data_IF_519629935483
#
_entry.id   IF_519629935483
#
_cell.length_a   1.000
_cell.length_b   1.000
_cell.length_c   1.000
_cell.angle_alpha   90.00
_cell.angle_beta   90.00
_cell.angle_gamma   90.00
#
_symmetry.space_group_name_H-M   'P 1'
#
loop_
_entity.id
_entity.type
_entity.pdbx_description
1 polymer ?
#
# COMPACT_ATOMS: atom_id res chain seq x y z
N UNK A 1 -14.01 -26.95 2.59
CA UNK A 1 -12.69 -27.62 2.90
C UNK A 1 -11.65 -26.83 1.58
N UNK A 2 -10.56 -25.85 1.78
CA UNK A 2 -10.01 -25.61 0.58
C UNK A 2 -8.61 -26.18 1.32
N UNK A 3 -8.25 -27.15 0.45
CA UNK A 3 -6.96 -28.11 0.15
C UNK A 3 -6.01 -27.47 -0.10
N UNK A 4 -4.82 -26.49 0.89
CA UNK A 4 -4.10 -25.98 0.69
C UNK A 4 -2.86 -27.08 0.08
N UNK A 5 -2.48 -27.71 -1.08
CA UNK A 5 -2.39 -28.57 -1.49
C UNK A 5 -0.91 -27.94 -2.80
N UNK A 6 0.01 -26.92 -2.00
CA UNK A 6 0.84 -26.16 -2.97
C UNK A 6 2.35 -26.16 -1.63
N UNK A 7 3.31 -26.78 -2.01
CA UNK A 7 4.32 -26.08 -1.73
C UNK A 7 5.03 -25.32 -2.61
N UNK A 8 4.61 -24.36 -2.67
CA UNK A 8 4.98 -23.23 -3.20
C UNK A 8 6.62 -22.54 -2.54
N UNK A 9 7.73 -22.47 -3.13
CA UNK A 9 8.66 -21.75 -2.85
C UNK A 9 8.46 -20.08 -3.09
N UNK A 10 8.59 -19.43 -1.97
CA UNK A 10 8.45 -18.28 -2.01
C UNK A 10 10.00 -17.74 -1.66
N UNK A 11 9.88 -16.73 -2.48
CA UNK A 11 11.88 -15.91 -2.37
C UNK A 11 10.68 -14.49 -1.86
N UNK A 12 11.36 -14.35 -0.59
CA UNK A 12 11.15 -13.20 -0.15
C UNK A 12 12.23 -11.72 0.19
N UNK A 13 12.34 -11.00 -0.83
CA UNK A 13 13.81 -9.80 -1.09
C UNK A 13 13.36 -8.72 0.22
N UNK A 14 14.77 -8.47 0.61
CA UNK A 14 14.90 -7.71 1.74
C UNK A 14 16.11 -6.97 1.00
N UNK A 15 16.16 -5.63 1.94
CA UNK A 15 17.89 -4.76 1.80
C UNK A 15 18.16 -5.06 2.59
N UNK A 16 18.31 -6.22 3.93
CA UNK A 16 18.97 -6.56 4.84
C UNK A 16 18.36 -7.89 5.67
N UNK A 17 19.14 -8.88 5.25
CA UNK A 17 18.97 -10.32 6.31
C UNK A 17 19.19 -10.10 7.52
N UNK A 18 19.59 -9.26 8.18
CA UNK A 18 19.93 -9.30 9.40
C UNK A 18 18.63 -8.70 9.99
N UNK A 19 17.83 -7.68 9.17
CA UNK A 19 16.02 -6.92 10.18
C UNK A 19 15.87 -8.08 10.72
N UNK A 20 15.40 -7.80 11.94
CA UNK A 20 14.40 -8.78 12.50
C UNK A 20 12.96 -8.78 11.74
N UNK A 21 12.62 -8.58 10.74
CA UNK A 21 11.42 -8.39 9.70
C UNK A 21 11.64 -10.14 9.27
N UNK A 22 13.37 -9.74 8.25
CA UNK A 22 13.81 -10.85 7.56
C UNK A 22 14.03 -11.89 8.08
N UNK A 23 14.36 -11.62 9.49
CA UNK A 23 14.68 -13.07 10.35
C UNK A 23 13.26 -13.80 10.90
N UNK A 24 12.28 -12.99 11.07
CA UNK A 24 10.86 -13.32 11.46
C UNK A 24 10.56 -14.21 10.27
N UNK A 25 10.38 -13.60 8.91
CA UNK A 25 10.15 -14.60 7.75
C UNK A 25 10.70 -15.66 7.08
N UNK A 26 11.95 -15.44 7.55
CA UNK A 26 12.64 -16.92 7.26
C UNK A 26 12.49 -18.09 7.83
N UNK A 27 11.76 -17.82 9.12
CA UNK A 27 10.83 -19.12 10.26
C UNK A 27 9.38 -19.42 9.43
N UNK A 28 8.99 -19.15 8.38
CA UNK A 28 8.13 -19.58 7.45
C UNK A 28 8.21 -20.74 6.44
N UNK A 29 7.85 -22.03 6.49
CA UNK A 29 7.91 -22.90 5.68
C UNK A 29 8.16 -22.45 4.20
N UNK A 30 8.78 -23.03 3.61
CA UNK A 30 9.17 -22.30 1.83
C UNK A 30 8.93 -21.02 2.15
N UNK A 31 9.24 -20.25 2.86
CA UNK A 31 10.16 -18.86 2.33
C UNK A 31 11.59 -19.11 2.28
N UNK A 32 12.06 -18.64 1.46
CA UNK A 32 13.34 -18.09 1.10
C UNK A 32 13.61 -16.79 1.04
N UNK A 33 14.99 -16.11 2.30
CA UNK A 33 15.04 -14.76 2.06
C UNK A 33 16.10 -14.61 1.23
N UNK A 34 16.63 -13.80 0.70
CA UNK A 34 17.76 -12.92 -0.49
C UNK A 34 17.73 -11.53 -0.34
N UNK A 35 19.04 -11.34 0.09
CA UNK A 35 19.02 -9.76 0.26
C UNK A 35 19.40 -9.28 -0.57
N UNK A 36 18.46 -8.58 -1.67
CA UNK A 36 18.61 -7.90 -3.10
C UNK A 36 17.77 -7.14 -3.06
N UNK A 37 17.70 -6.11 -3.79
CA UNK A 37 16.73 -4.44 -3.68
C UNK A 37 16.10 -4.88 -5.16
N UNK A 38 14.82 -4.51 -4.59
CA UNK A 38 13.82 -5.33 -5.77
C UNK A 38 14.01 -4.28 -7.24
N UNK A 39 14.33 -2.86 -7.12
CA UNK A 39 14.65 -2.31 -8.08
C UNK A 39 15.80 -2.42 -9.37
N UNK A 40 16.54 -3.33 -9.02
CA UNK A 40 17.56 -4.08 -9.53
C UNK A 40 17.42 -5.39 -9.75
N UNK A 41 15.78 -5.85 -9.72
CA UNK A 41 15.88 -7.27 -10.21
C UNK A 41 16.28 -6.87 -11.82
N UNK A 42 16.84 -8.01 -11.94
CA UNK A 42 16.55 -8.36 -13.96
C UNK A 42 15.61 -9.38 -14.15
N UNK A 43 15.67 -9.71 -16.09
CA UNK A 43 15.00 -10.88 -16.52
C UNK A 43 16.08 -11.89 -15.99
N UNK A 44 17.42 -12.09 -16.06
CA UNK A 44 18.16 -12.96 -15.99
C UNK A 44 17.98 -13.68 -14.55
N UNK A 45 18.00 -12.50 -13.65
CA UNK A 45 17.74 -12.84 -12.10
C UNK A 45 16.15 -13.51 -12.02
N UNK A 46 15.20 -13.16 -12.50
CA UNK A 46 13.70 -14.29 -12.78
C UNK A 46 13.54 -15.54 -12.67
N UNK A 47 14.66 -15.31 -14.09
CA UNK A 47 14.90 -16.77 -14.70
C UNK A 47 16.06 -17.82 -13.77
N UNK A 48 17.25 -17.20 -13.23
CA UNK A 48 17.93 -17.80 -12.45
C UNK A 48 17.41 -18.66 -11.37
N UNK A 49 16.14 -17.61 -10.91
CA UNK A 49 15.88 -18.02 -10.02
C UNK A 49 13.70 -18.56 -9.78
N UNK A 50 14.19 -19.21 -10.59
CA UNK A 50 12.64 -19.32 -11.28
C UNK A 50 11.24 -18.90 -11.20
N UNK A 51 11.37 -17.70 -10.81
CA UNK A 51 10.06 -16.52 -10.56
C UNK A 51 9.12 -16.91 -11.54
N UNK A 52 7.75 -17.07 -11.28
CA UNK A 52 6.83 -17.95 -11.92
C UNK A 52 5.54 -16.89 -11.88
N UNK A 53 5.82 -15.94 -10.44
CA UNK A 53 4.66 -15.18 -10.31
C UNK A 53 4.96 -14.10 -9.36
N UNK A 54 4.80 -13.10 -9.17
CA UNK A 54 5.25 -11.95 -8.47
C UNK A 54 4.16 -11.16 -7.91
N UNK A 55 4.51 -10.70 -6.48
CA UNK A 55 3.44 -10.03 -5.75
C UNK A 55 4.97 -8.38 -5.85
N UNK A 56 4.23 -7.45 -5.98
CA UNK A 56 4.93 -6.00 -5.82
C UNK A 56 3.68 -5.35 -4.94
N UNK A 57 4.85 -4.15 -4.06
CA UNK A 57 4.16 -3.36 -3.11
C UNK A 57 5.65 -2.30 -3.56
N UNK A 58 5.66 -1.70 -4.36
CA UNK A 58 6.18 -0.72 -4.63
C UNK A 58 6.39 0.61 -3.30
N UNK A 59 7.62 0.96 -3.30
CA UNK A 59 7.62 2.79 -2.50
C UNK A 59 6.49 3.99 -2.91
N UNK A 60 6.48 5.15 -2.60
CA UNK A 60 6.09 6.03 -3.05
C UNK A 60 6.54 7.11 -3.13
N UNK A 61 7.94 6.66 -3.70
CA UNK A 61 8.81 8.42 -3.96
C UNK A 61 8.39 8.24 -5.21
N UNK A 62 8.78 9.98 -5.78
CA UNK A 62 8.68 10.27 -7.45
C UNK A 62 9.03 9.20 -8.30
N UNK A 63 9.71 8.61 -7.81
CA UNK A 63 10.95 7.74 -9.14
C UNK A 63 10.33 6.11 -9.27
N UNK A 64 9.05 6.42 -8.53
CA UNK A 64 8.28 4.67 -8.40
C UNK A 64 7.80 4.10 -9.72
N UNK A 65 7.00 4.76 -11.05
CA UNK A 65 6.65 4.70 -11.94
C UNK A 65 8.34 4.02 -12.71
N UNK A 66 8.99 4.21 -12.32
CA UNK A 66 10.36 4.18 -13.50
C UNK A 66 11.15 2.92 -13.06
N UNK A 67 10.98 2.40 -11.55
CA UNK A 67 11.65 1.76 -10.78
C UNK A 67 10.62 0.19 -11.21
N UNK A 68 8.88 1.08 -11.09
CA UNK A 68 7.87 -0.78 -10.89
C UNK A 68 8.32 -1.05 -12.18
N UNK A 69 8.16 0.06 -13.13
CA UNK A 69 8.00 -0.33 -14.79
C UNK A 69 8.91 -1.02 -15.32
N UNK A 70 10.00 -0.64 -14.81
CA UNK A 70 11.68 -1.44 -14.96
C UNK A 70 11.23 -2.79 -14.66
N UNK A 71 10.66 -3.19 -12.77
CA UNK A 71 9.98 -4.79 -12.95
C UNK A 71 9.40 -5.31 -13.57
N UNK A 72 8.16 -4.64 -14.12
CA UNK A 72 7.23 -5.18 -15.05
C UNK A 72 7.80 -5.50 -16.10
N UNK A 73 8.66 -4.79 -16.61
CA UNK A 73 9.71 -4.80 -18.42
C UNK A 73 10.62 -6.53 -17.59
N UNK A 74 11.24 -6.69 -16.69
CA UNK A 74 11.74 -7.78 -16.53
C UNK A 74 10.76 -8.91 -16.57
N UNK A 75 10.31 -8.73 -15.94
CA UNK A 75 8.99 -9.90 -15.52
C UNK A 75 8.46 -10.24 -16.91
N UNK A 76 8.24 -9.63 -17.77
CA UNK A 76 8.15 -9.75 -19.36
C UNK A 76 9.17 -10.22 -19.97
N UNK A 77 10.06 -10.10 -20.24
CA UNK A 77 11.55 -10.29 -20.52
C UNK A 77 11.25 -12.19 -20.26
N UNK A 78 11.41 -12.21 -18.83
CA UNK A 78 11.75 -13.80 -17.92
C UNK A 78 10.56 -14.61 -17.80
N UNK A 79 9.38 -14.27 -18.99
CA UNK A 79 8.54 -14.93 -18.84
C UNK A 79 7.61 -15.07 -17.62
N UNK A 80 7.42 -14.51 -16.97
CA UNK A 80 7.06 -14.31 -15.51
C UNK A 80 5.49 -14.60 -16.04
N UNK A 81 4.23 -15.10 -15.62
CA UNK A 81 3.26 -15.58 -15.97
C UNK A 81 2.01 -14.92 -15.03
N UNK A 82 2.33 -14.67 -14.29
CA UNK A 82 1.10 -13.73 -12.91
C UNK A 82 1.69 -12.63 -12.42
N UNK A 83 1.60 -11.26 -12.54
CA UNK A 83 2.00 -10.10 -11.36
C UNK A 83 0.65 -10.05 -10.75
N UNK A 84 0.66 -9.97 -8.84
CA UNK A 84 -0.39 -9.33 -8.25
C UNK A 84 0.31 -8.12 -7.81
N UNK A 85 -0.34 -6.48 -8.10
CA UNK A 85 0.43 -5.65 -7.86
C UNK A 85 -0.25 -4.59 -6.82
N UNK A 86 0.01 -3.75 -5.97
CA UNK A 86 -0.48 -2.71 -5.02
C UNK A 86 -0.35 -1.19 -6.12
N UNK A 87 -1.45 -0.88 -6.22
CA UNK A 87 -1.89 0.31 -6.84
C UNK A 87 -2.03 1.22 -5.55
N UNK A 88 -3.03 1.99 -5.79
CA UNK A 88 -3.70 3.07 -4.63
C UNK A 88 -5.15 3.18 -4.77
N UNK A 89 -5.58 4.44 -3.95
CA UNK A 89 -7.35 4.22 -4.06
C UNK A 89 -7.93 5.05 -5.20
N UNK A 90 -8.56 4.13 -5.88
CA UNK A 90 -9.12 3.96 -7.37
C UNK A 90 -9.58 5.37 -7.83
N UNK A 91 -10.49 6.02 -7.07
CA UNK A 91 -10.57 7.72 -7.11
C UNK A 91 -9.76 8.37 -7.99
N UNK A 92 -8.03 8.09 -7.65
CA UNK A 92 -7.72 8.94 -7.74
C UNK A 92 -6.40 8.54 -8.93
N UNK A 93 -6.69 7.12 -9.47
CA UNK A 93 -5.71 6.23 -10.48
C UNK A 93 -6.51 6.84 -11.51
N UNK A 94 -5.73 8.12 -11.85
CA UNK A 94 -6.22 8.56 -13.44
C UNK A 94 -5.17 9.55 -13.75
N UNK A 95 -5.12 10.16 -15.40
CA UNK A 95 -3.93 10.59 -15.70
C UNK A 95 -4.00 11.87 -14.94
N UNK A 96 -5.35 13.18 -14.81
CA UNK A 96 -5.44 14.07 -14.74
C UNK A 96 -5.37 14.47 -13.15
N UNK A 97 -5.14 13.57 -12.23
CA UNK A 97 -5.29 13.49 -10.92
C UNK A 97 -3.87 14.37 -10.70
N UNK A 98 -4.06 15.48 -9.44
CA UNK A 98 -3.27 16.96 -9.09
C UNK A 98 -1.98 15.76 -8.21
N UNK A 99 -2.06 14.93 -7.50
CA UNK A 99 -0.86 13.99 -6.64
C UNK A 99 0.03 12.97 -8.11
N UNK A 100 1.21 13.29 -7.46
CA UNK A 100 1.78 12.65 -8.60
C UNK A 100 1.06 10.78 -8.32
N UNK A 101 1.66 10.51 -6.83
CA UNK A 101 1.81 9.01 -6.86
C UNK A 101 0.67 8.28 -7.65
N UNK A 102 -0.95 8.77 -7.63
CA UNK A 102 -1.39 7.92 -8.07
C UNK A 102 -2.15 8.01 -9.69
N UNK A 103 -0.69 8.96 -10.21
CA UNK A 103 -0.77 8.95 -11.80
C UNK A 103 0.14 8.35 -12.43
N UNK A 104 1.49 8.11 -11.00
CA UNK A 104 2.07 6.55 -11.61
C UNK A 104 2.07 5.56 -11.98
N UNK A 105 0.53 5.43 -10.49
CA UNK A 105 -0.02 4.36 -10.16
C UNK A 105 -1.26 3.80 -11.96
N UNK A 106 -1.55 4.94 -12.05
CA UNK A 106 -2.39 4.79 -13.55
C UNK A 106 -1.71 4.48 -14.94
N UNK A 107 -0.23 5.12 -14.77
CA UNK A 107 0.39 4.99 -15.95
C UNK A 107 1.34 3.34 -15.50
N UNK A 108 1.16 2.64 -14.92
CA UNK A 108 1.71 1.27 -14.74
C UNK A 108 0.47 0.44 -14.99
N UNK A 109 -0.53 1.19 -14.48
CA UNK A 109 -1.70 0.23 -14.93
C UNK A 109 -2.17 0.00 -16.54
N UNK A 110 -1.86 1.53 -17.06
CA UNK A 110 -1.71 1.38 -18.79
C UNK A 110 -0.96 1.13 -19.26
N UNK A 111 0.67 0.94 -19.06
CA UNK A 111 1.44 0.05 -19.41
C UNK A 111 0.97 -1.31 -19.45
N UNK A 112 0.81 -1.85 -17.94
CA UNK A 112 0.62 -3.15 -18.29
C UNK A 112 -0.96 -3.42 -18.83
N UNK A 113 -1.87 -2.68 -19.47
CA UNK A 113 -2.94 -3.02 -20.68
C UNK A 113 -1.99 -2.76 -21.84
N UNK A 114 -1.00 -2.49 -22.23
CA UNK A 114 -0.89 -2.53 -23.61
C UNK A 114 -0.70 -3.90 -23.94
N UNK A 115 -0.60 -3.77 -25.45
CA UNK A 115 -0.38 -5.27 -26.10
C UNK A 115 0.75 -5.98 -26.28
N UNK A 116 1.36 -4.55 -26.30
CA UNK A 116 3.18 -5.08 -25.48
C UNK A 116 2.97 -6.15 -24.28
N UNK A 117 2.23 -6.16 -23.61
CA UNK A 117 2.32 -6.91 -22.48
C UNK A 117 1.32 -7.93 -22.31
N UNK A 118 0.56 -7.81 -23.40
CA UNK A 118 -0.36 -9.09 -23.30
C UNK A 118 0.13 -10.95 -23.02
N UNK A 119 0.78 -11.17 -22.86
CA UNK A 119 1.46 -12.15 -22.79
C UNK A 119 1.84 -12.41 -21.03
N UNK A 120 2.12 -10.90 -20.30
CA UNK A 120 2.35 -11.09 -18.82
C UNK A 120 0.63 -11.00 -18.07
N UNK A 121 0.28 -11.85 -17.73
CA UNK A 121 -0.90 -11.98 -17.09
C UNK A 121 -1.27 -10.98 -15.79
N UNK A 122 -1.50 -9.63 -14.89
CA UNK A 122 -1.82 -8.99 -13.42
C UNK A 122 -2.91 -8.96 -13.70
N UNK A 123 -2.97 -8.33 -12.23
CA UNK A 123 -3.76 -7.79 -11.00
C UNK A 123 -3.94 -6.67 -10.91
N UNK A 124 -4.23 -5.65 -10.62
CA UNK A 124 -4.43 -4.37 -9.87
C UNK A 124 -5.17 -4.42 -8.49
N UNK A 125 -4.60 -3.89 -7.44
CA UNK A 125 -5.34 -4.34 -6.13
C UNK A 125 -4.86 -2.50 -5.96
N UNK A 126 -6.07 -1.96 -5.88
CA UNK A 126 -6.34 -0.49 -5.51
C UNK A 126 -7.04 -0.63 -3.82
N UNK A 127 -6.36 -0.30 -3.08
CA UNK A 127 -6.61 -0.71 -1.31
C UNK A 127 -7.17 0.90 -1.21
N UNK A 128 -8.16 1.26 -0.27
CA UNK A 128 -8.47 2.61 0.69
C UNK A 128 -6.90 2.58 1.36
N UNK A 129 -7.52 3.57 2.42
CA UNK A 129 -6.33 4.02 3.12
C UNK A 129 -6.06 3.04 4.15
N UNK A 130 -5.18 2.35 4.26
CA UNK A 130 -5.00 1.34 5.65
C UNK A 130 -5.28 1.87 6.52
N UNK A 131 -5.62 0.82 7.50
CA UNK A 131 -6.21 1.09 8.92
C UNK A 131 -5.18 1.34 9.78
N UNK A 132 -4.02 0.70 9.80
CA UNK A 132 -2.80 0.72 10.04
C UNK A 132 -2.29 2.36 10.35
N UNK A 133 -1.96 3.01 9.38
CA UNK A 133 -2.18 4.39 9.23
C UNK A 133 -2.91 5.19 9.60
N UNK A 134 -3.96 4.87 9.33
CA UNK A 134 -5.66 5.69 9.50
C UNK A 134 -6.11 6.19 10.46
N UNK A 135 -5.85 5.56 11.53
CA UNK A 135 -6.18 5.55 12.94
C UNK A 135 -4.69 5.71 13.72
N UNK A 136 -3.65 5.89 13.34
CA UNK A 136 -2.03 6.01 14.18
C UNK A 136 -2.28 6.76 15.18
N UNK A 137 -2.78 8.58 14.50
CA UNK A 137 -2.67 9.41 15.59
C UNK A 137 -3.52 8.61 16.89
N UNK A 138 -4.83 8.67 16.55
CA UNK A 138 -5.98 8.12 17.60
C UNK A 138 -5.01 7.10 18.36
N UNK A 139 -4.36 6.30 18.15
CA UNK A 139 -3.57 4.80 18.82
C UNK A 139 -2.83 5.90 19.81
N UNK A 140 -1.68 6.95 19.41
CA UNK A 140 -1.21 7.35 19.90
C UNK A 140 -1.57 8.26 21.12
N UNK A 141 -2.87 9.10 21.07
CA UNK A 141 -3.61 10.06 21.75
C UNK A 141 -3.52 9.12 23.10
N UNK A 142 -4.60 8.27 22.46
CA UNK A 142 -4.89 6.76 23.16
C UNK A 142 -3.93 6.53 24.65
N UNK A 143 -2.85 6.18 24.00
CA UNK A 143 -1.50 5.85 25.11
C UNK A 143 -0.40 6.96 25.78
N UNK A 144 -0.72 8.18 24.79
CA UNK A 144 -0.59 9.08 26.23
C UNK A 144 -1.58 9.62 27.07
N UNK A 145 -2.81 9.76 26.99
CA UNK A 145 -3.67 9.56 27.54
C UNK A 145 -3.70 8.65 28.92
N UNK A 146 -3.48 7.65 28.64
CA UNK A 146 -3.21 6.15 29.64
C UNK A 146 -1.77 6.34 30.14
N UNK A 147 -0.93 6.93 29.70
CA UNK A 147 0.23 7.22 30.86
C UNK A 147 0.42 8.53 31.65
N UNK A 148 -0.06 9.39 30.96
CA UNK A 148 0.20 10.33 31.61
C UNK A 148 -1.35 10.80 32.48
N UNK A 149 -2.44 10.88 31.76
CA UNK A 149 -3.91 11.24 32.38
C UNK A 149 -4.30 12.30 32.22
N UNK A 150 -3.69 13.54 30.92
CA UNK A 150 -3.50 14.18 29.58
C UNK A 150 -3.97 14.44 28.97
N UNK A 151 -4.93 15.26 28.81
CA UNK A 151 -5.64 15.19 27.18
C UNK A 151 -4.62 16.44 26.60
N UNK A 152 -4.00 16.29 25.35
CA UNK A 152 -3.65 17.40 24.23
C UNK A 152 -4.92 17.72 23.34
N UNK A 153 -5.05 17.71 22.15
CA UNK A 153 -5.47 18.24 20.72
C UNK A 153 -5.01 16.47 20.26
N UNK A 154 -6.54 15.70 20.01
CA UNK A 154 -6.92 14.69 19.30
C UNK A 154 -6.49 14.87 17.47
N UNK A 155 -5.69 14.48 16.78
CA UNK A 155 -5.17 15.22 15.39
C UNK A 155 -5.44 13.73 14.49
N UNK A 156 -6.81 14.47 13.75
CA UNK A 156 -7.28 13.21 12.84
C UNK A 156 -7.30 13.17 11.44
N UNK A 157 -6.70 12.48 10.41
CA UNK A 157 -6.41 12.59 9.30
C UNK A 157 -7.98 12.49 8.46
N UNK A 158 -8.94 11.58 9.13
CA UNK A 158 -9.78 11.94 8.97
C UNK A 158 -10.89 13.07 8.92
N UNK A 159 -11.58 13.44 7.80
CA UNK A 159 -13.00 14.30 7.59
C UNK A 159 -14.17 13.94 8.60
N UNK A 160 -13.97 14.98 9.82
CA UNK A 160 -15.72 15.14 10.72
C UNK A 160 -16.72 13.87 10.60
N UNK A 161 -17.39 14.61 8.81
CA UNK A 161 -18.01 13.73 8.68
C UNK A 161 -18.36 12.71 7.30
N UNK A 162 -16.75 12.30 6.62
CA UNK A 162 -17.00 12.02 5.92
C UNK A 162 -16.65 10.05 5.80
N UNK A 163 -17.41 9.80 5.09
CA UNK A 163 -17.15 8.07 5.42
C UNK A 163 -16.14 7.57 4.77
N UNK A 164 -15.21 6.81 5.05
CA UNK A 164 -13.80 6.14 4.79
C UNK A 164 -14.05 4.62 5.50
N UNK A 165 -13.91 3.65 4.33
CA UNK A 165 -13.61 2.36 4.87
C UNK A 165 -12.08 1.99 4.31
N UNK A 166 -11.73 2.24 6.21
CA UNK A 166 -9.72 2.21 5.95
C UNK A 166 -9.24 0.52 6.37
N UNK A 167 -8.78 -0.33 5.36
CA UNK A 167 -8.75 -0.95 4.71
C UNK A 167 -7.67 -1.82 5.77
N UNK A 168 -7.94 -3.28 6.36
CA UNK A 168 -6.41 -4.03 7.02
C UNK A 168 -5.36 -4.19 5.96
N UNK A 169 -4.10 -3.86 5.95
CA UNK A 169 -3.54 -4.13 5.22
C UNK A 169 -2.76 -5.72 4.99
N UNK A 170 -3.10 -6.47 6.05
CA UNK A 170 -2.95 -7.92 6.22
C UNK A 170 -3.99 -8.45 4.93
N UNK A 171 -5.17 -7.98 5.21
CA UNK A 171 -6.36 -8.12 4.27
C UNK A 171 -6.20 -8.38 2.80
N UNK A 172 -5.33 -7.41 2.29
CA UNK A 172 -4.76 -6.88 1.17
C UNK A 172 -3.79 -8.13 0.91
N UNK A 173 -2.69 -8.46 1.90
CA UNK A 173 -1.75 -9.27 1.65
C UNK A 173 -2.68 -10.55 1.65
N UNK A 174 -3.56 -10.75 2.08
CA UNK A 174 -4.06 -12.03 1.83
C UNK A 174 -5.22 -12.34 0.42
N UNK A 175 -5.60 -11.85 0.07
CA UNK A 175 -6.39 -11.35 -1.24
C UNK A 175 -5.23 -11.75 -2.17
N UNK A 176 -4.05 -10.59 -2.12
CA UNK A 176 -3.13 -10.98 -2.98
C UNK A 176 -2.40 -12.24 -3.09
N UNK A 177 -2.26 -13.04 -1.99
CA UNK A 177 -1.74 -14.24 -1.58
C UNK A 177 -2.60 -14.98 -2.61
N UNK A 178 -4.12 -15.00 -2.48
CA UNK A 178 -5.25 -16.01 -2.55
C UNK A 178 -5.10 -15.80 -4.65
N UNK A 179 -4.91 -14.87 -4.68
CA UNK A 179 -4.81 -14.56 -6.63
C UNK A 179 -3.85 -15.14 -6.86
N UNK A 180 -2.76 -14.93 -6.06
CA UNK A 180 -1.10 -15.45 -6.90
C UNK A 180 -1.35 -17.15 -6.41
N UNK A 181 -2.09 -18.12 -5.45
CA UNK A 181 -2.12 -19.30 -5.15
C UNK A 181 -3.61 -20.32 -6.59
N UNK A 182 -3.68 -19.06 -7.02
CA UNK A 182 -4.77 -19.76 -8.09
C UNK A 182 -3.94 -20.85 -9.15
N UNK A 183 -4.34 -22.02 -9.74
CA UNK A 183 -4.18 -22.53 -10.48
C UNK A 183 -4.06 -22.17 -11.85
N UNK A 184 -4.95 -21.36 -12.32
CA UNK A 184 -5.40 -20.38 -13.75
C UNK A 184 -5.89 -18.80 -13.30
N UNK A 185 -5.10 -18.19 -13.06
CA UNK A 185 -5.35 -16.67 -13.19
C UNK A 185 -5.83 -15.79 -13.58
N UNK A 186 -6.48 -16.50 -14.78
CA UNK A 186 -6.75 -15.63 -16.16
C UNK A 186 -8.03 -14.83 -16.16
N UNK A 187 -9.04 -15.47 -14.84
CA UNK A 187 -10.10 -14.52 -15.01
C UNK A 187 -10.00 -13.49 -14.29
N UNK A 188 -8.93 -13.13 -13.50
CA UNK A 188 -8.19 -12.32 -13.11
C UNK A 188 -7.33 -11.23 -13.80
N UNK A 189 -6.58 -11.76 -14.53
CA UNK A 189 -5.69 -10.82 -15.42
C UNK A 189 -6.42 -9.66 -15.84
N UNK A 190 -5.71 -8.58 -16.05
CA UNK A 190 -6.21 -7.07 -16.25
C UNK A 190 -7.49 -6.56 -15.41
N UNK A 191 -7.57 -7.26 -14.18
CA UNK A 191 -8.75 -6.62 -13.42
C UNK A 191 -7.98 -5.81 -12.21
N UNK A 192 -8.85 -4.55 -11.70
CA UNK A 192 -9.07 -3.72 -10.79
C UNK A 192 -9.12 -3.78 -9.75
N UNK A 193 -8.69 -4.57 -8.45
CA UNK A 193 -10.19 -4.61 -7.46
C UNK A 193 -10.02 -3.55 -6.51
N UNK A 194 -10.94 -2.43 -6.02
CA UNK A 194 -11.30 -1.90 -5.08
C UNK A 194 -11.35 -2.86 -3.59
N UNK A 195 -10.58 -2.55 -2.72
CA UNK A 195 -10.20 -3.08 -1.73
C UNK A 195 -10.50 -2.30 -0.37
N UNK A 196 -12.16 -2.05 0.28
CA UNK A 196 -12.08 -1.80 1.67
C UNK A 196 -12.21 -2.68 2.75
N UNK A 197 -12.35 -1.93 3.95
CA UNK A 197 -12.66 -2.16 5.08
C UNK A 197 -14.09 -2.73 4.98
N UNK A 198 -14.47 -3.54 6.12
CA UNK A 198 -16.15 -3.91 6.20
C UNK A 198 -16.93 -2.86 6.57
N UNK A 199 -16.67 -2.04 7.42
CA UNK A 199 -17.25 -0.90 7.62
C UNK A 199 -16.72 0.69 7.34
N UNK A 200 -17.69 1.48 6.64
CA UNK A 200 -16.81 2.98 6.67
C UNK A 200 -17.74 3.52 7.88
N UNK A 201 -15.98 4.29 8.32
CA UNK A 201 -16.10 4.88 9.72
C UNK A 201 -16.24 6.75 9.43
N UNK A 202 -16.26 7.55 10.28
CA UNK A 202 -16.17 8.63 9.71
C UNK A 202 -15.17 9.46 10.94
N UNK A 203 -14.32 10.99 11.05
CA UNK A 203 -13.80 11.39 12.14
C UNK A 203 -14.69 11.26 13.37
N UNK A 204 -15.89 11.69 13.46
CA UNK A 204 -16.70 11.68 14.86
C UNK A 204 -16.72 10.40 15.19
N UNK A 205 -17.27 9.43 14.33
CA UNK A 205 -17.07 8.25 15.29
C UNK A 205 -15.90 7.54 15.27
N UNK A 206 -14.49 7.93 15.14
CA UNK A 206 -13.41 7.96 15.45
C UNK A 206 -13.15 8.64 16.91
N UNK A 207 -13.68 9.81 16.97
CA UNK A 207 -13.51 9.86 18.51
C UNK A 207 -14.70 9.67 19.08
N UNK A 208 -15.40 9.16 19.04
CA UNK A 208 -16.06 8.29 19.84
C UNK A 208 -15.26 6.94 20.35
N UNK A 209 -14.62 6.12 19.10
CA UNK A 209 -13.88 5.30 19.71
C UNK A 209 -13.10 5.66 20.78
N UNK A 210 -12.32 6.16 20.32
CA UNK A 210 -10.83 7.10 21.33
C UNK A 210 -12.11 7.24 23.02
N UNK A 211 -13.25 7.93 22.71
CA UNK A 211 -13.67 8.21 24.32
C UNK A 211 -13.92 7.40 24.89
N UNK A 212 -14.15 5.88 24.46
CA UNK A 212 -14.53 4.52 24.73
C UNK A 212 -13.71 3.89 25.23
N UNK A 213 -12.16 4.24 24.96
CA UNK A 213 -10.66 3.80 24.87
C UNK A 213 -10.06 4.59 26.15
N UNK A 214 -9.99 5.84 26.60
CA UNK A 214 -10.15 6.83 27.67
C UNK A 214 -10.71 7.01 28.52
N UNK A 215 -12.57 6.43 28.33
CA UNK A 215 -13.21 6.45 29.22
C UNK A 215 -13.88 8.24 29.64
N UNK A 216 -13.55 9.01 29.14
CA UNK A 216 -14.38 10.05 29.02
C UNK A 216 -14.07 11.23 27.68
N UNK A 217 -14.94 12.33 27.81
CA UNK A 217 -14.65 13.08 26.42
C UNK A 217 -13.55 13.61 26.01
N UNK A 218 -13.07 13.68 24.57
CA UNK A 218 -12.22 14.14 23.81
C UNK A 218 -12.35 15.72 23.55
N UNK A 219 -11.15 16.54 24.38
CA UNK A 219 -11.59 18.02 24.63
C UNK A 219 -11.40 19.02 23.65
N UNK A 220 -10.31 18.10 22.64
CA UNK A 220 -10.10 19.22 21.46
C UNK A 220 -9.82 18.21 20.26
N UNK A 221 -10.23 18.32 19.04
CA UNK A 221 -10.50 17.41 17.66
C UNK A 221 -9.45 18.60 17.01
N UNK A 222 -8.57 18.00 16.17
CA UNK A 222 -8.01 18.70 14.44
C UNK A 222 -8.58 17.88 13.45
N UNK A 223 -9.34 17.73 12.99
CA UNK A 223 -9.94 17.04 11.69
C UNK A 223 -9.08 17.34 10.46
N UNK A 224 -9.22 16.64 9.44
CA UNK A 224 -8.40 16.73 8.50
C UNK A 224 -6.81 17.24 9.02
N UNK A 225 -6.32 16.78 9.79
CA UNK A 225 -4.84 17.31 9.94
C UNK A 225 -4.00 16.65 9.43
N UNK A 226 -2.85 17.61 8.64
CA UNK A 226 -2.49 17.00 7.46
C UNK A 226 -0.50 17.71 8.17
N UNK A 227 -0.82 17.68 9.23
CA UNK A 227 0.53 18.02 10.04
C UNK A 227 1.77 16.83 9.50
N UNK A 228 1.10 15.84 9.69
CA UNK A 228 2.19 14.43 9.44
C UNK A 228 3.08 14.72 7.74
N UNK A 229 2.44 15.44 6.60
CA UNK A 229 2.99 15.86 5.34
C UNK A 229 3.56 16.88 5.43
N UNK A 230 3.53 17.80 6.49
CA UNK A 230 4.87 18.70 6.32
C UNK A 230 5.89 18.09 7.52
N UNK A 231 5.56 17.16 8.40
CA UNK A 231 6.93 16.05 8.52
C UNK A 231 7.59 15.41 7.74
N UNK A 232 6.86 14.66 6.62
CA UNK A 232 7.42 13.76 5.97
C UNK A 232 8.08 14.71 5.08
N UNK A 233 7.54 15.74 4.33
CA UNK A 233 8.68 16.71 3.36
C UNK A 233 9.79 17.56 4.49
N UNK A 234 9.27 17.37 5.61
CA UNK A 234 10.71 18.24 6.33
C UNK A 234 11.75 16.96 6.55
N UNK A 235 11.24 15.45 6.72
CA UNK A 235 12.17 14.01 6.61
C UNK A 235 13.21 14.00 5.23
N UNK A 236 13.02 14.82 4.42
CA UNK A 236 13.83 14.25 2.93
C UNK A 236 13.44 13.30 2.60
N UNK A 237 11.56 13.16 2.49
CA UNK A 237 11.16 11.77 2.19
C UNK A 237 11.05 11.95 0.72
N UNK A 238 11.66 11.42 -0.38
CA UNK A 238 12.08 10.69 -1.59
C UNK A 238 13.36 10.96 -1.89
N UNK A 239 14.34 11.50 -1.02
CA UNK A 239 15.77 11.75 -1.48
C UNK A 239 16.55 13.08 -1.39
N UNK A 240 17.53 13.00 -2.05
CA UNK A 240 17.56 14.48 -2.22
C UNK A 240 17.46 14.83 -3.88
N UNK A 241 17.52 15.88 -3.93
CA UNK A 241 16.86 16.65 -5.37
C UNK A 241 15.48 16.51 -5.61
N UNK A 242 14.22 16.25 -4.83
CA UNK A 242 13.08 15.86 -5.41
C UNK A 242 12.48 17.04 -5.10
N UNK A 243 11.80 17.59 -6.11
CA UNK A 243 10.79 18.89 -6.66
C UNK A 243 9.66 18.42 -5.13
N UNK A 244 10.12 20.20 -4.58
CA UNK A 244 8.97 20.03 -3.15
C UNK A 244 7.25 20.26 -3.66
N UNK A 245 7.01 20.97 -4.84
CA UNK A 245 6.20 20.60 -5.46
C UNK A 245 5.34 19.78 -6.13
N UNK A 246 5.97 18.84 -6.43
CA UNK A 246 5.57 17.31 -6.75
C UNK A 246 5.39 16.57 -5.21
N UNK A 247 6.29 16.64 -4.34
CA UNK A 247 6.02 16.25 -3.19
C UNK A 247 4.98 16.34 -2.06
N UNK A 248 4.47 17.94 -2.08
CA UNK A 248 3.55 18.25 -1.77
C UNK A 248 2.28 18.29 -2.19
N UNK A 249 2.04 17.35 -3.54
CA UNK A 249 0.71 17.17 -4.48
C UNK A 249 0.08 15.70 -3.64
N UNK A 250 1.04 15.14 -2.73
CA UNK A 250 0.54 13.84 -2.01
C UNK A 250 -0.94 13.75 -1.92
N UNK A 251 -0.82 15.37 -0.41
CA UNK A 251 -2.35 15.87 0.11
C UNK A 251 -2.91 15.77 -0.53
N UNK A 252 -3.65 15.85 -2.21
CA UNK A 252 -4.49 15.70 -2.89
C UNK A 252 -5.10 14.49 -3.09
N UNK A 253 -4.43 13.30 -2.91
CA UNK A 253 -5.06 11.93 -2.47
C UNK A 253 -6.03 12.38 -1.36
N UNK A 254 -5.58 12.58 -0.17
CA UNK A 254 -6.23 12.75 1.65
C UNK A 254 -7.42 13.64 0.91
N UNK A 255 -7.37 14.75 -0.29
CA UNK A 255 -8.59 15.37 -0.02
C UNK A 255 -9.30 14.57 -0.74
N UNK A 256 -9.12 13.95 -1.69
CA UNK A 256 -10.54 12.67 -2.39
C UNK A 256 -11.22 11.60 -0.86
N UNK A 257 -10.43 11.81 -0.16
CA UNK A 257 -11.01 11.10 0.99
C UNK A 257 -11.96 11.86 1.82
N UNK A 258 -11.73 12.79 1.82
CA UNK A 258 -12.52 13.94 2.53
C UNK A 258 -14.22 14.29 1.27
N UNK A 259 -14.42 14.22 0.28
CA UNK A 259 -15.05 14.30 -0.57
C UNK A 259 -15.80 13.39 -0.27
N UNK A 260 -15.40 12.09 0.49
CA UNK A 260 -16.57 10.89 0.34
C UNK A 260 -16.52 9.72 -1.22
N UNK A 261 -15.55 10.07 -2.13
CA UNK A 261 -15.42 9.50 -3.34
C UNK A 261 -14.90 8.08 -2.86
N UNK A 262 -14.13 7.63 -1.89
CA UNK A 262 -12.91 6.64 -1.79
C UNK A 262 -14.10 5.68 -0.35
#
# INVERSE_FOLDING_TARGET
MIRLKTNYRIIALTRSATSLTAQQLAKIPGVEIIEQNWTEITADWLQEHQVVRAFIASHNAPNQFVEESAFHVAALNAGVEYVVRISTTMPTVRPDFKGYYPRAHWAIEALLSSPEFSTLKWTSLQPNAFLTYYVASAVEYIKQYKRTGEQGTLRLMAAKDALVGPVDPNEVGIFAAHLLALDDPSSHSGAKYVLNGPEDITGEQLVGLVEQHIGTKVKDVSYQDLGFLDALLASGFGGPGQSKTVMASLKYGLLTMWEGDV
#
